data_IF_333602355452
#
_entry.id   IF_333602355452
#
_cell.length_a   1.000
_cell.length_b   1.000
_cell.length_c   1.000
_cell.angle_alpha   90.00
_cell.angle_beta   90.00
_cell.angle_gamma   90.00
#
_symmetry.space_group_name_H-M   'P 1'
#
loop_
_entity.id
_entity.type
_entity.pdbx_description
1 polymer ?
#
# COMPACT_ATOMS: atom_id res chain seq x y z
N UNK A 1 0.51 38.95 -64.77
CA UNK A 1 0.85 39.27 -63.17
C UNK A 1 1.42 40.22 -62.97
N UNK A 2 0.94 41.77 -62.21
CA UNK A 2 1.62 42.62 -61.68
C UNK A 2 2.50 42.33 -60.41
N UNK A 3 3.00 43.42 -59.83
CA UNK A 3 4.03 43.50 -58.74
C UNK A 3 2.92 43.24 -57.20
N UNK A 4 1.91 43.96 -57.55
CA UNK A 4 0.59 43.94 -56.44
C UNK A 4 0.36 42.44 -55.99
N UNK A 5 -0.06 41.89 -57.18
CA UNK A 5 -0.97 40.23 -57.07
C UNK A 5 0.52 39.45 -56.59
N UNK A 6 1.58 39.72 -56.88
CA UNK A 6 2.39 39.19 -56.25
C UNK A 6 2.76 38.61 -54.55
N UNK A 7 2.91 40.48 -54.21
CA UNK A 7 2.81 40.61 -52.42
C UNK A 7 1.23 40.52 -52.12
N UNK A 8 0.23 40.46 -52.18
CA UNK A 8 -0.98 40.11 -52.23
C UNK A 8 -0.58 38.71 -51.62
N UNK A 9 -0.47 37.84 -52.87
CA UNK A 9 -0.41 36.29 -52.35
C UNK A 9 0.88 35.95 -51.55
N UNK A 10 1.69 36.61 -51.63
CA UNK A 10 2.95 36.34 -50.02
C UNK A 10 2.14 36.37 -49.25
N UNK A 11 1.86 37.44 -48.92
CA UNK A 11 1.07 37.92 -47.71
C UNK A 11 0.43 36.92 -46.98
N UNK A 12 -0.78 36.22 -48.27
CA UNK A 12 -1.90 35.81 -47.88
C UNK A 12 -1.30 34.12 -46.89
N UNK A 13 -0.19 33.43 -47.70
CA UNK A 13 0.09 32.31 -47.58
C UNK A 13 1.38 32.63 -46.52
N UNK A 14 2.24 33.38 -46.26
CA UNK A 14 2.63 33.92 -45.06
C UNK A 14 1.69 33.99 -43.61
N UNK A 15 0.25 34.25 -43.92
CA UNK A 15 -0.82 34.64 -42.42
C UNK A 15 -1.07 33.40 -42.60
N UNK A 16 -1.17 32.41 -43.41
CA UNK A 16 -1.81 31.19 -43.33
C UNK A 16 -0.97 30.17 -42.72
N UNK A 17 0.53 30.36 -42.82
CA UNK A 17 1.10 29.50 -42.28
C UNK A 17 1.66 30.28 -40.54
N UNK A 18 1.67 31.52 -40.67
CA UNK A 18 1.58 31.49 -38.92
C UNK A 18 0.82 31.44 -38.32
N UNK A 19 -0.93 31.37 -38.90
CA UNK A 19 -1.65 30.50 -38.18
C UNK A 19 -1.67 28.97 -37.90
N UNK A 20 -1.26 28.50 -39.25
CA UNK A 20 -1.23 27.04 -39.02
C UNK A 20 0.03 26.69 -37.65
N UNK A 21 0.79 27.31 -38.22
CA UNK A 21 2.13 26.92 -36.76
C UNK A 21 1.66 27.11 -35.29
N UNK A 22 0.53 28.19 -35.30
CA UNK A 22 0.27 28.43 -33.88
C UNK A 22 -0.60 27.92 -33.26
N UNK A 23 -1.65 27.21 -34.12
CA UNK A 23 -2.64 26.44 -34.02
C UNK A 23 -1.54 24.71 -33.46
N UNK A 24 -1.01 24.35 -34.62
CA UNK A 24 -0.20 22.86 -33.99
C UNK A 24 0.53 23.25 -33.08
N UNK A 25 1.36 24.57 -32.21
CA UNK A 25 1.74 24.79 -31.44
C UNK A 25 1.16 24.30 -29.82
N UNK A 26 -0.19 25.00 -29.95
CA UNK A 26 -1.40 24.77 -28.82
C UNK A 26 -1.81 23.68 -28.83
N UNK A 27 -2.06 22.82 -30.14
CA UNK A 27 -2.70 21.65 -29.86
C UNK A 27 -1.54 20.82 -29.25
N UNK A 28 -0.44 21.13 -29.61
CA UNK A 28 0.88 19.56 -29.15
C UNK A 28 0.90 20.22 -27.27
N UNK A 29 0.78 21.31 -26.91
CA UNK A 29 1.20 22.05 -25.60
C UNK A 29 -0.44 21.40 -24.63
N UNK A 30 -1.35 21.33 -25.61
CA UNK A 30 -2.54 21.23 -24.68
C UNK A 30 -2.62 19.37 -24.69
N UNK A 31 -2.10 18.81 -25.79
CA UNK A 31 -2.01 17.07 -25.78
C UNK A 31 -0.89 16.85 -24.99
N UNK A 32 0.08 17.54 -24.49
CA UNK A 32 0.97 17.20 -23.46
C UNK A 32 0.70 17.73 -21.81
N UNK A 33 -0.15 18.57 -21.89
CA UNK A 33 -0.58 19.10 -20.55
C UNK A 33 -1.71 17.79 -19.93
N UNK A 34 -2.97 17.34 -20.91
CA UNK A 34 -3.63 16.47 -20.40
C UNK A 34 -2.98 15.13 -20.18
N UNK A 35 -1.83 14.46 -21.24
CA UNK A 35 -1.27 13.42 -20.47
C UNK A 35 -0.68 13.77 -19.23
N UNK A 36 -0.01 14.95 -18.85
CA UNK A 36 0.43 14.39 -17.71
C UNK A 36 -0.32 14.59 -16.43
N UNK A 37 -1.79 15.22 -16.81
CA UNK A 37 -2.91 15.52 -15.87
C UNK A 37 -3.12 14.64 -15.80
N UNK A 38 -3.21 13.33 -16.96
CA UNK A 38 -4.07 12.15 -17.00
C UNK A 38 -2.52 11.00 -16.16
N UNK A 39 -1.51 11.54 -16.06
CA UNK A 39 -0.95 10.76 -15.18
C UNK A 39 -0.75 11.53 -13.81
N UNK A 40 -0.82 11.85 -13.66
CA UNK A 40 -1.05 12.96 -12.09
C UNK A 40 -2.02 11.93 -11.50
N UNK A 41 -3.13 11.83 -12.29
CA UNK A 41 -4.59 11.70 -11.69
C UNK A 41 -4.28 10.09 -11.20
N UNK A 42 -4.17 9.32 -12.65
CA UNK A 42 -3.40 7.81 -12.66
C UNK A 42 -2.71 7.09 -11.27
N UNK A 43 -1.94 8.07 -10.92
CA UNK A 43 -0.73 8.11 -10.40
C UNK A 43 -1.62 8.12 -8.33
N UNK A 44 -2.38 9.13 -8.63
CA UNK A 44 -2.67 9.27 -7.09
C UNK A 44 -4.08 7.97 -6.85
N UNK A 45 -5.32 7.92 -7.96
CA UNK A 45 -5.68 7.04 -7.67
C UNK A 45 -5.24 5.94 -7.22
N UNK A 46 -3.98 5.07 -7.77
CA UNK A 46 -3.27 4.18 -7.34
C UNK A 46 -2.97 4.15 -6.19
N UNK A 47 -2.53 5.09 -5.57
CA UNK A 47 -1.75 5.46 -4.67
C UNK A 47 -3.07 5.48 -3.54
N UNK A 48 -4.39 6.01 -3.85
CA UNK A 48 -5.32 6.16 -2.53
C UNK A 48 -5.70 4.85 -2.72
N UNK A 49 -6.63 3.97 -4.08
CA UNK A 49 -6.65 2.63 -4.11
C UNK A 49 -5.78 1.70 -3.30
N UNK A 50 -4.58 1.81 -3.25
CA UNK A 50 -3.63 0.95 -2.24
C UNK A 50 -3.58 1.26 -1.17
N UNK A 51 -3.79 2.52 -0.43
CA UNK A 51 -4.28 3.00 1.03
C UNK A 51 -5.41 2.43 1.18
N UNK A 52 -6.84 2.82 0.25
CA UNK A 52 -8.05 2.13 1.14
C UNK A 52 -8.05 0.61 1.25
N UNK A 53 -7.20 0.10 0.09
CA UNK A 53 -7.44 -1.61 0.29
C UNK A 53 -6.43 -2.07 1.18
N UNK A 54 -5.25 -1.56 1.55
CA UNK A 54 -4.94 -1.58 3.05
C UNK A 54 -5.27 -1.51 4.41
N UNK A 55 -5.96 -0.11 4.59
CA UNK A 55 -7.17 0.64 5.45
C UNK A 55 -8.11 -1.18 5.66
N UNK A 56 -9.01 -1.92 4.67
CA UNK A 56 -9.54 -2.53 4.39
C UNK A 56 -9.19 -4.02 4.84
N UNK A 57 -8.14 -3.77 4.38
CA UNK A 57 -7.32 -5.65 5.00
C UNK A 57 -7.13 -5.24 6.66
N UNK A 58 -6.45 -4.17 7.46
CA UNK A 58 -6.43 -3.82 8.59
C UNK A 58 -7.29 -3.87 9.44
N UNK A 59 -8.40 -3.37 8.63
CA UNK A 59 -9.79 -3.79 9.77
C UNK A 59 -10.15 -4.88 9.99
N UNK A 60 -10.11 -5.58 8.35
CA UNK A 60 -10.52 -7.32 8.82
C UNK A 60 -9.78 -8.19 9.12
N UNK A 61 -8.32 -8.05 9.46
CA UNK A 61 -7.28 -8.35 10.24
C UNK A 61 -7.58 -8.21 12.02
N UNK A 62 -7.94 -7.05 12.30
CA UNK A 62 -8.40 -6.41 13.32
C UNK A 62 -9.94 -6.72 13.93
N UNK A 63 -10.56 -6.92 13.34
CA UNK A 63 -11.92 -7.97 13.61
C UNK A 63 -11.95 -9.73 13.72
N UNK A 64 -10.93 -9.89 12.97
CA UNK A 64 -11.07 -10.85 12.90
C UNK A 64 -10.27 -11.58 14.34
N UNK A 65 -9.00 -10.55 14.71
CA UNK A 65 -8.32 -11.39 15.56
C UNK A 65 -9.33 -10.87 17.31
N UNK A 66 -9.63 -9.55 17.22
CA UNK A 66 -10.77 -8.95 18.50
C UNK A 66 -11.77 -10.43 18.47
N UNK A 67 -12.62 -10.72 17.44
CA UNK A 67 -13.36 -12.04 17.32
C UNK A 67 -13.10 -13.33 17.83
N UNK A 68 -11.56 -14.09 17.47
CA UNK A 68 -10.71 -15.23 17.81
C UNK A 68 -10.44 -14.95 19.59
N UNK A 69 -9.60 -14.19 19.60
CA UNK A 69 -9.28 -13.79 20.95
C UNK A 69 -9.88 -13.43 21.97
N UNK A 70 -10.90 -12.17 21.69
CA UNK A 70 -11.67 -12.12 22.68
C UNK A 70 -11.12 -10.51 23.60
N UNK A 71 -9.91 -10.22 22.84
CA UNK A 71 -9.23 -9.42 23.48
C UNK A 71 -9.25 -7.78 22.60
N UNK A 72 -9.00 -7.18 22.54
CA UNK A 72 -8.98 -5.74 21.74
C UNK A 72 -7.54 -5.57 21.37
N UNK A 73 -7.63 -5.52 19.78
CA UNK A 73 -6.32 -5.62 18.33
C UNK A 73 -6.46 -4.06 18.28
N UNK A 74 -5.35 -3.79 17.96
CA UNK A 74 -4.99 -2.69 17.32
C UNK A 74 -4.15 -3.36 16.26
N UNK A 75 -4.40 -2.91 15.26
CA UNK A 75 -3.28 -3.63 13.70
C UNK A 75 -3.18 -2.19 13.11
N UNK A 76 -2.07 -2.05 13.03
CA UNK A 76 -1.16 -0.85 11.83
C UNK A 76 -0.58 -1.52 10.95
N UNK A 77 -0.14 -0.72 9.76
CA UNK A 77 0.78 -1.68 8.82
C UNK A 77 2.00 -0.01 8.42
N UNK A 78 2.84 0.02 8.56
CA UNK A 78 4.23 0.27 8.61
C UNK A 78 4.75 0.40 6.97
N UNK A 79 5.06 1.53 6.39
CA UNK A 79 5.94 1.01 5.39
C UNK A 79 7.31 2.03 5.53
N UNK A 80 7.30 2.94 6.55
CA UNK A 80 8.25 4.33 6.86
C UNK A 80 9.08 3.86 7.12
N UNK A 81 9.47 2.93 7.64
CA UNK A 81 10.32 2.04 8.11
C UNK A 81 11.80 1.36 6.59
N UNK A 82 11.21 1.22 5.83
CA UNK A 82 11.96 0.55 4.35
C UNK A 82 11.58 -1.01 4.74
N UNK A 83 11.13 -1.95 5.58
CA UNK A 83 9.99 -3.35 5.30
C UNK A 83 8.56 -2.48 5.65
N UNK A 84 7.66 -3.30 4.43
CA UNK A 84 6.47 -3.31 4.51
C UNK A 84 5.67 -4.52 6.10
N UNK A 85 5.34 -4.06 7.56
CA UNK A 85 5.40 -4.50 8.78
C UNK A 85 3.75 -4.31 9.10
N UNK A 86 2.97 -5.41 9.18
CA UNK A 86 2.05 -5.74 10.03
C UNK A 86 2.38 -5.31 11.39
N UNK A 87 2.02 -4.67 12.25
CA UNK A 87 2.19 -4.39 13.54
C UNK A 87 0.85 -4.50 14.25
N UNK A 88 0.57 -6.10 15.23
CA UNK A 88 -0.31 -6.26 16.08
C UNK A 88 -0.53 -5.94 17.50
N UNK A 89 -1.07 -5.12 17.94
CA UNK A 89 -0.60 -4.84 19.54
C UNK A 89 -1.95 -5.34 19.85
N UNK A 90 -2.27 -6.57 20.65
CA UNK A 90 -3.15 -7.38 21.48
C UNK A 90 -3.09 -7.36 22.80
N UNK A 91 -4.43 -6.91 23.78
CA UNK A 91 -4.15 -6.52 25.04
C UNK A 91 -4.21 -8.43 25.56
N UNK A 92 -3.70 -9.14 25.32
CA UNK A 92 -4.04 -10.55 25.64
C UNK A 92 -3.40 -10.55 27.33
N UNK A 93 -4.20 -10.87 27.63
CA UNK A 93 -4.16 -11.60 29.43
C UNK A 93 -3.38 -12.76 29.61
N UNK A 94 -1.76 -12.42 29.52
CA UNK A 94 -1.30 -13.05 29.87
C UNK A 94 -0.61 -13.81 31.35
N UNK A 95 -0.40 -14.78 31.69
CA UNK A 95 -0.09 -15.15 33.04
C UNK A 95 1.47 -14.80 33.44
N UNK A 96 1.36 -14.67 34.78
CA UNK A 96 2.13 -13.38 35.29
C UNK A 96 3.88 -13.76 35.33
N UNK A 97 3.83 -15.10 35.27
CA UNK A 97 5.37 -15.86 34.79
C UNK A 97 5.14 -17.33 33.92
N UNK A 98 4.92 -17.11 32.63
CA UNK A 98 4.91 -17.92 31.51
C UNK A 98 5.93 -19.14 32.21
N UNK A 99 5.82 -20.40 32.53
CA UNK A 99 6.72 -21.32 32.45
C UNK A 99 7.25 -21.69 30.88
N UNK A 100 8.96 -20.62 30.51
CA UNK A 100 9.22 -21.14 28.82
C UNK A 100 8.79 -19.95 28.03
N UNK A 101 9.41 -20.13 26.74
CA UNK A 101 8.83 -19.54 25.73
C UNK A 101 7.64 -19.12 25.00
N UNK A 102 6.61 -18.93 26.10
CA UNK A 102 4.77 -18.74 26.03
C UNK A 102 5.03 -17.58 25.05
N UNK A 103 5.57 -16.81 25.74
CA UNK A 103 5.31 -15.55 24.80
C UNK A 103 5.47 -15.28 23.35
N UNK A 104 6.65 -16.11 23.16
CA UNK A 104 6.64 -15.79 21.67
C UNK A 104 5.86 -17.49 20.64
N UNK A 105 5.84 -18.11 21.56
CA UNK A 105 4.98 -19.39 20.92
C UNK A 105 3.62 -18.76 20.63
N UNK A 106 2.96 -18.02 21.58
CA UNK A 106 1.61 -16.96 21.12
C UNK A 106 1.88 -15.95 19.82
N UNK A 107 2.58 -15.13 20.25
CA UNK A 107 3.33 -14.60 19.11
C UNK A 107 3.03 -14.81 18.00
N UNK A 108 3.81 -15.99 17.81
CA UNK A 108 3.61 -17.07 16.71
C UNK A 108 2.44 -16.87 16.06
N UNK A 109 1.36 -17.90 16.86
CA UNK A 109 -0.22 -18.36 16.56
C UNK A 109 -0.58 -17.09 16.21
N UNK A 110 -0.43 -16.20 17.05
CA UNK A 110 -1.38 -14.84 16.83
C UNK A 110 -0.70 -14.53 14.90
N UNK A 111 0.54 -14.17 14.89
CA UNK A 111 1.32 -14.14 13.83
C UNK A 111 0.43 -14.74 12.60
N UNK A 112 0.60 -16.31 12.67
CA UNK A 112 0.02 -17.26 11.76
C UNK A 112 -1.37 -17.21 11.56
N UNK A 113 -1.90 -16.71 12.49
CA UNK A 113 -3.11 -16.15 12.45
C UNK A 113 -3.61 -15.21 11.32
N UNK A 114 -3.26 -14.10 11.70
CA UNK A 114 -2.89 -12.73 11.36
C UNK A 114 -2.84 -13.06 9.68
N UNK A 115 -1.52 -13.65 9.27
CA UNK A 115 -1.67 -14.18 7.91
C UNK A 115 -1.85 -15.03 6.77
N UNK A 116 -2.64 -16.07 8.12
CA UNK A 116 -3.90 -16.95 7.23
C UNK A 116 -5.24 -16.02 7.13
N UNK A 117 -5.46 -15.07 7.68
CA UNK A 117 -6.76 -14.39 7.50
C UNK A 117 -6.60 -13.15 6.58
N UNK A 118 -5.72 -13.30 5.46
CA UNK A 118 -4.81 -11.73 4.46
C UNK A 118 -4.71 -13.17 3.26
N UNK A 119 -5.70 -12.76 2.08
CA UNK A 119 -4.91 -13.25 0.77
C UNK A 119 -4.31 -12.33 0.35
N UNK A 120 -3.59 -11.26 0.78
CA UNK A 120 -2.67 -10.40 0.63
C UNK A 120 -1.28 -10.22 1.49
N UNK A 121 -0.86 -11.45 2.38
CA UNK A 121 0.17 -11.27 2.59
C UNK A 121 1.64 -11.28 1.82
N UNK A 122 1.65 -11.07 0.53
CA UNK A 122 2.62 -10.79 -0.28
C UNK A 122 2.85 -9.80 -0.17
N UNK A 123 2.10 -8.32 0.34
CA UNK A 123 2.38 -7.63 0.45
C UNK A 123 2.82 -6.92 2.30
N UNK A 124 3.04 -7.93 2.87
CA UNK A 124 3.72 -8.35 3.92
C UNK A 124 5.14 -8.73 4.15
N UNK A 125 5.92 -8.30 4.76
CA UNK A 125 7.70 -8.76 4.81
C UNK A 125 7.96 -8.93 6.24
N UNK A 126 7.13 -8.46 7.08
CA UNK A 126 7.30 -8.89 8.66
C UNK A 126 6.03 -8.69 9.23
N UNK A 127 6.00 -9.47 9.82
CA UNK A 127 4.70 -9.08 11.29
C UNK A 127 5.29 -8.82 13.13
N UNK A 128 5.27 -7.90 12.69
CA UNK A 128 5.53 -7.70 14.45
C UNK A 128 4.19 -7.85 15.39
N UNK A 129 4.39 -8.98 16.41
CA UNK A 129 3.64 -8.80 17.26
C UNK A 129 3.57 -8.15 18.65
N UNK A 130 3.05 -7.63 19.61
CA UNK A 130 3.13 -6.84 20.74
C UNK A 130 1.94 -7.27 21.47
N UNK A 131 2.71 -8.08 22.47
CA UNK A 131 2.07 -8.82 23.72
C UNK A 131 2.48 -7.90 25.19
N UNK A 132 1.59 -7.52 25.88
CA UNK A 132 1.47 -7.14 27.90
C UNK A 132 2.85 -8.31 27.79
N UNK A 133 3.70 -7.48 28.53
CA UNK A 133 4.83 -8.36 29.05
C UNK A 133 4.10 -8.46 30.62
N UNK A 134 5.36 -9.18 31.92
CA UNK A 134 4.72 -9.33 33.23
C UNK A 134 5.05 -8.44 34.44
N UNK A 135 5.59 -7.26 33.78
CA UNK A 135 6.33 -5.69 33.75
C UNK A 135 5.21 -4.79 33.65
N UNK A 136 4.15 -5.20 32.79
CA UNK A 136 3.16 -4.16 32.08
C UNK A 136 3.54 -3.60 30.33
N UNK A 137 5.00 -3.68 30.15
CA UNK A 137 5.91 -3.45 29.52
C UNK A 137 5.64 -4.22 27.77
N UNK A 138 5.25 -3.26 26.88
CA UNK A 138 4.65 -4.72 25.83
C UNK A 138 6.16 -5.01 24.85
N UNK A 139 5.85 -6.43 25.15
CA UNK A 139 6.70 -7.53 24.33
C UNK A 139 6.74 -7.41 22.88
N UNK A 140 7.77 -7.19 22.24
CA UNK A 140 7.77 -6.98 20.33
C UNK A 140 8.19 -8.21 20.31
N UNK A 141 7.76 -8.73 19.08
CA UNK A 141 8.28 -10.02 18.66
C UNK A 141 7.92 -10.03 17.00
N UNK A 142 9.04 -10.29 16.34
CA UNK A 142 9.39 -9.67 14.89
C UNK A 142 9.02 -11.21 14.16
N UNK A 143 8.49 -11.26 13.35
CA UNK A 143 8.57 -12.97 12.28
C UNK A 143 9.04 -12.19 10.67
N UNK A 144 9.31 -12.82 10.13
CA UNK A 144 9.47 -12.45 8.39
C UNK A 144 8.37 -13.51 8.02
N UNK A 145 7.80 -13.04 7.11
CA UNK A 145 6.59 -13.71 6.39
C UNK A 145 6.91 -14.89 5.74
N UNK A 146 8.71 -15.36 5.44
CA UNK A 146 8.86 -16.84 4.72
C UNK A 146 8.95 -17.78 5.60
N UNK A 147 9.06 -16.90 6.90
CA UNK A 147 9.09 -17.94 8.17
C UNK A 147 7.40 -18.71 8.41
N UNK A 148 6.96 -17.72 8.86
CA UNK A 148 5.08 -17.51 8.53
C UNK A 148 4.73 -19.10 7.60
N UNK A 149 4.86 -18.62 6.36
CA UNK A 149 4.49 -19.33 4.85
C UNK A 149 4.84 -20.74 5.23
N UNK A 150 6.17 -20.97 5.51
CA UNK A 150 7.04 -22.35 5.25
C UNK A 150 6.21 -23.20 6.13
N UNK A 151 5.51 -22.89 7.78
CA UNK A 151 5.11 -23.19 8.38
C UNK A 151 3.37 -23.43 7.94
N UNK A 152 2.94 -22.65 7.91
CA UNK A 152 1.76 -22.76 7.11
C UNK A 152 1.61 -24.30 6.25
N UNK A 153 2.42 -24.13 5.37
CA UNK A 153 2.52 -25.35 3.89
C UNK A 153 2.91 -26.82 5.20
N UNK A 154 3.36 -26.93 6.18
CA UNK A 154 3.40 -28.17 6.64
C UNK A 154 2.57 -28.95 7.55
N UNK A 155 1.16 -27.98 7.88
CA UNK A 155 0.05 -28.58 8.90
C UNK A 155 -1.49 -28.46 8.21
N UNK A 156 -1.12 -29.18 6.59
CA UNK A 156 -2.32 -29.50 6.15
C UNK A 156 -2.23 -31.13 6.23
N UNK A 157 -3.02 -31.88 6.62
CA UNK A 157 -3.34 -32.95 6.81
C UNK A 157 -4.53 -32.94 5.33
N UNK A 158 -4.31 -34.18 4.77
CA UNK A 158 -5.11 -34.49 3.80
C UNK A 158 -6.67 -35.63 4.04
#
# INVERSE_FOLDING_TARGET
MTRHQRLVTACTIASGLVLATITVVVAANWEAAFAHFGDVVATQTARADARLFRLGEVMSIRSQLEAHYGASAEVTYDTDTGPRILVLDLALDLPPEPPGDIAGMRAREVALFAVASTEKSDQIDIVRVRLPGPSGDLQSFDFEIGDLRSTTAASTPG
#
